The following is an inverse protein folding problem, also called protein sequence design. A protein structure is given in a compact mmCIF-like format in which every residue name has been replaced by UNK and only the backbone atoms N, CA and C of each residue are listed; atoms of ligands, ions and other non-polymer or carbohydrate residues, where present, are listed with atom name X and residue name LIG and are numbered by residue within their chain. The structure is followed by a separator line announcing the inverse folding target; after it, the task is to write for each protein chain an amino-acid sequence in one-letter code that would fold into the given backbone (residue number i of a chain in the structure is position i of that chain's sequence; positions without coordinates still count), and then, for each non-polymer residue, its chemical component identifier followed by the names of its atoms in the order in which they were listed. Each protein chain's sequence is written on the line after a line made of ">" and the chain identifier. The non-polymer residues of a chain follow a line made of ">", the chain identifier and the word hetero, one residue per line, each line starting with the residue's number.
data_IF_540034113591
#
_entry.id   IF_540034113591
#
_cell.length_a   1.000
_cell.length_b   1.000
_cell.length_c   1.000
_cell.angle_alpha   90.00
_cell.angle_beta   90.00
_cell.angle_gamma   90.00
#
_symmetry.space_group_name_H-M   'P 1'
#
loop_
_entity.id
_entity.type
_entity.pdbx_description
1 polymer ?
#
# COMPACT_ATOMS: atom_id res chain seq x y z
N UNK A 1 7.49 19.76 18.32
CA UNK A 1 6.98 18.14 17.34
C UNK A 1 5.72 17.63 17.43
N UNK A 2 5.27 17.18 15.98
CA UNK A 2 3.77 16.92 16.17
C UNK A 2 3.29 14.88 16.06
N UNK A 3 2.64 14.91 16.92
CA UNK A 3 2.01 13.56 16.93
C UNK A 3 1.23 13.05 16.04
N UNK A 4 1.59 12.58 14.90
CA UNK A 4 0.67 11.60 14.01
C UNK A 4 0.02 10.54 14.32
N UNK A 5 -0.08 10.23 15.24
CA UNK A 5 -0.82 8.94 15.94
C UNK A 5 -1.54 9.26 16.86
N UNK A 6 -1.83 10.73 17.39
CA UNK A 6 -2.98 11.65 17.93
C UNK A 6 -3.23 10.20 19.49
N UNK A 7 -1.65 10.46 20.32
CA UNK A 7 -1.99 9.17 21.09
C UNK A 7 -2.25 7.81 21.04
N UNK A 8 -2.19 7.61 20.22
CA UNK A 8 -1.95 6.14 19.90
C UNK A 8 -0.73 5.48 20.04
N UNK A 9 -0.26 4.52 20.45
CA UNK A 9 0.96 3.97 20.80
C UNK A 9 1.11 2.72 19.07
N UNK A 10 2.14 3.33 18.16
CA UNK A 10 2.21 2.15 17.15
C UNK A 10 3.22 1.12 18.00
N UNK A 11 2.13 -0.33 17.51
CA UNK A 11 2.95 -1.35 18.23
C UNK A 11 4.11 -2.05 17.37
N UNK A 12 4.01 -1.84 15.24
CA UNK A 12 4.83 -2.59 14.35
C UNK A 12 4.73 -1.56 13.58
N UNK A 13 5.89 -1.53 13.27
CA UNK A 13 6.12 -0.98 11.70
C UNK A 13 7.10 -1.78 10.51
N UNK A 14 6.80 -1.62 9.15
CA UNK A 14 7.37 -2.45 8.33
C UNK A 14 7.36 -1.32 7.06
N UNK A 15 8.58 -1.24 6.48
CA UNK A 15 9.24 -0.16 5.66
C UNK A 15 10.04 -1.28 4.70
N UNK A 16 9.76 -1.15 3.48
CA UNK A 16 10.47 -1.94 2.54
C UNK A 16 10.78 -0.31 1.05
N UNK A 17 10.75 0.43 1.12
CA UNK A 17 11.24 1.57 0.56
C UNK A 17 10.36 2.81 0.99
N UNK A 18 10.79 4.41 -0.13
CA UNK A 18 10.24 4.95 -0.33
C UNK A 18 8.64 5.30 -0.56
N UNK A 19 7.74 6.07 0.15
CA UNK A 19 6.33 5.72 0.30
C UNK A 19 6.05 4.42 0.22
N UNK A 20 6.50 3.19 0.78
CA UNK A 20 6.06 1.64 0.66
C UNK A 20 6.59 1.35 2.04
N UNK A 21 5.14 1.12 2.49
CA UNK A 21 4.90 1.01 4.21
C UNK A 21 3.80 0.94 4.84
N UNK A 22 4.06 -0.01 5.68
CA UNK A 22 2.80 -0.78 7.11
C UNK A 22 3.09 -0.70 8.06
N UNK A 23 1.63 -0.02 8.82
CA UNK A 23 1.69 0.08 10.48
C UNK A 23 0.47 0.07 10.70
N UNK A 24 1.21 -0.94 11.82
CA UNK A 24 -0.57 -0.97 13.05
C UNK A 24 0.08 0.02 14.30
N UNK A 25 -1.24 0.43 14.82
CA UNK A 25 -1.69 1.23 15.49
C UNK A 25 -2.42 1.03 16.59
N UNK A 26 -2.15 0.79 17.63
CA UNK A 26 -3.38 0.74 18.86
C UNK A 26 -4.51 0.79 18.48
N UNK A 27 -5.84 0.31 18.64
CA UNK A 27 -6.90 1.30 18.71
C UNK A 27 -7.40 1.61 16.93
N UNK A 28 -6.78 1.54 16.20
CA UNK A 28 -6.26 2.10 14.60
C UNK A 28 -6.86 0.71 13.73
N UNK A 29 -6.95 1.05 12.62
CA UNK A 29 -6.71 0.01 11.25
C UNK A 29 -5.47 0.49 11.02
N UNK A 30 -4.82 -0.75 10.35
CA UNK A 30 -3.71 -0.49 9.68
C UNK A 30 -3.35 0.54 8.46
N UNK A 31 -2.78 1.35 8.53
CA UNK A 31 -2.44 1.91 7.54
C UNK A 31 -1.28 1.43 6.83
N UNK A 32 -1.53 1.47 5.72
CA UNK A 32 -0.68 0.97 4.45
C UNK A 32 -0.40 1.59 3.38
N UNK A 33 1.00 1.96 2.91
CA UNK A 33 1.59 2.76 1.67
C UNK A 33 2.08 1.94 0.74
N UNK A 34 1.51 1.78 -0.41
CA UNK A 34 2.30 1.20 -1.74
C UNK A 34 2.33 2.43 -2.88
N UNK A 35 3.45 2.83 -3.27
CA UNK A 35 3.59 4.07 -4.44
C UNK A 35 3.17 3.15 -5.58
N UNK A 36 2.18 4.31 -6.21
CA UNK A 36 2.29 3.93 -7.71
C UNK A 36 0.46 2.87 -7.60
N UNK A 37 0.31 2.25 -6.43
CA UNK A 37 -0.70 1.38 -6.10
C UNK A 37 -2.07 2.37 -5.87
N UNK A 38 -3.54 2.51 -6.54
CA UNK A 38 -4.50 2.69 -6.13
C UNK A 38 -4.73 2.39 -4.77
N UNK A 39 -5.38 3.53 -3.81
CA UNK A 39 -5.63 3.44 -2.26
C UNK A 39 -6.81 2.37 -2.31
N UNK A 40 -7.66 2.14 -3.44
CA UNK A 40 -8.89 1.29 -2.94
C UNK A 40 -8.46 -0.01 -3.08
N UNK A 41 -6.93 -0.16 -4.10
CA UNK A 41 -6.79 -1.73 -4.13
C UNK A 41 -5.66 -1.88 -3.18
N UNK A 42 -4.89 -1.16 -2.33
CA UNK A 42 -4.29 -1.17 -0.90
C UNK A 42 -5.33 -1.98 0.37
N UNK A 43 -6.59 -0.78 0.22
CA UNK A 43 -7.09 -1.13 1.10
C UNK A 43 -8.08 -2.41 1.53
N UNK A 44 -8.30 -2.89 0.04
CA UNK A 44 -9.17 -4.25 -0.13
C UNK A 44 -8.23 -4.96 0.12
N UNK A 45 -7.45 -5.30 -0.97
CA UNK A 45 -6.15 -6.77 -0.78
C UNK A 45 -4.98 -6.67 -0.50
N UNK A 46 -4.67 -5.76 -0.42
CA UNK A 46 -2.76 -5.92 0.69
C UNK A 46 -3.19 -5.74 1.91
N UNK A 47 -2.75 -6.66 2.91
CA UNK A 47 -2.94 -6.58 4.47
C UNK A 47 -1.43 -6.31 4.89
N UNK A 48 -1.30 -6.19 6.34
CA UNK A 48 0.21 -5.66 6.95
C UNK A 48 0.82 -6.98 7.00
N UNK A 49 0.99 -8.58 6.85
CA UNK A 49 1.57 -9.54 7.04
C UNK A 49 1.80 -9.44 5.37
N UNK A 50 1.02 -9.13 4.63
CA UNK A 50 1.85 -8.82 2.94
C UNK A 50 2.91 -8.24 3.28
N UNK A 51 3.23 -7.45 4.03
CA UNK A 51 4.47 -6.22 3.86
C UNK A 51 5.75 -7.13 4.44
N UNK A 52 4.96 -7.58 5.66
CA UNK A 52 5.88 -8.37 6.42
C UNK A 52 6.49 -9.89 6.28
N UNK A 53 6.18 -11.02 4.82
CA UNK A 53 5.88 -11.70 4.67
C UNK A 53 6.96 -10.97 3.25
N UNK A 54 7.10 -9.99 2.42
CA UNK A 54 7.63 -9.53 1.65
C UNK A 54 9.18 -9.19 2.02
N UNK A 55 9.28 -9.21 3.47
CA UNK A 55 10.74 -8.29 4.32
C UNK A 55 11.09 -9.79 4.60
N UNK A 56 10.52 -10.43 5.24
CA UNK A 56 11.49 -11.98 5.43
C UNK A 56 11.46 -12.88 4.88
N UNK A 57 10.88 -13.22 3.72
CA UNK A 57 11.31 -14.07 2.68
C UNK A 57 11.27 -13.79 1.45
N UNK A 58 12.01 -12.10 1.48
CA UNK A 58 12.53 -11.50 0.02
C UNK A 58 11.62 -11.64 -1.41
N UNK A 59 10.40 -11.74 -1.08
CA UNK A 59 9.42 -12.10 -2.70
C UNK A 59 8.80 -10.71 -2.62
N UNK A 60 8.60 -10.82 -3.88
CA UNK A 60 7.76 -9.82 -4.62
C UNK A 60 6.50 -9.97 -4.86
N UNK A 61 5.92 -9.39 -4.47
CA UNK A 61 4.01 -9.30 -4.31
C UNK A 61 3.62 -8.62 -5.08
N UNK A 62 2.79 -8.82 -6.40
CA UNK A 62 2.01 -7.77 -7.28
C UNK A 62 0.28 -7.96 -7.20
N UNK A 63 -0.10 -7.05 -8.11
CA UNK A 63 -1.68 -6.73 -7.72
C UNK A 63 -2.18 -5.87 -9.03
N UNK A 64 -3.10 -6.64 -9.78
CA UNK A 64 -3.71 -5.89 -10.80
C UNK A 64 -4.50 -4.55 -10.20
N UNK A 65 -4.48 -3.77 -11.09
CA UNK A 65 -5.14 -2.97 -10.54
C UNK A 65 -5.94 -1.93 -12.13
N UNK A 66 -7.16 -1.32 -12.31
CA UNK A 66 -7.67 -0.69 -13.40
C UNK A 66 -7.25 0.46 -13.37
N UNK A 67 -7.15 1.40 -14.39
CA UNK A 67 -7.16 2.69 -14.64
C UNK A 67 -8.06 3.44 -16.31
N UNK A 68 -8.08 3.92 -16.06
CA UNK A 68 -8.58 4.98 -17.27
C UNK A 68 -7.53 5.79 -17.71
N UNK A 69 -7.05 5.84 -18.77
CA UNK A 69 -5.92 6.48 -19.33
C UNK A 69 -5.92 6.93 -20.94
N UNK A 70 -6.20 8.05 -21.04
CA UNK A 70 -6.02 8.70 -22.35
C UNK A 70 -4.64 8.23 -23.08
N UNK A 71 -5.08 8.20 -24.69
CA UNK A 71 -3.94 8.10 -25.68
C UNK A 71 -4.21 8.48 -27.05
N UNK A 72 -3.53 9.70 -27.24
CA UNK A 72 -3.94 10.18 -28.94
C UNK A 72 -5.57 10.90 -28.47
N UNK A 73 -6.29 11.51 -27.55
CA UNK A 73 -7.33 11.96 -27.51
C UNK A 73 -8.54 10.50 -27.27
N UNK A 74 -8.09 9.68 -27.26
CA UNK A 74 -8.96 8.34 -27.16
C UNK A 74 -8.89 7.95 -25.61
N UNK A 75 -9.78 7.45 -24.73
CA UNK A 75 -9.74 7.15 -23.38
C UNK A 75 -9.79 5.70 -23.48
N UNK A 76 -9.33 5.50 -23.30
CA UNK A 76 -8.89 3.47 -22.67
C UNK A 76 -9.47 2.79 -21.00
N UNK A 77 -10.07 1.55 -20.81
CA UNK A 77 -9.62 1.10 -19.29
C UNK A 77 -8.60 0.12 -19.99
N UNK A 78 -7.39 0.78 -18.96
CA UNK A 78 -6.33 -0.10 -18.87
C UNK A 78 -6.71 -1.15 -17.55
N UNK A 79 -5.98 -2.15 -17.66
CA UNK A 79 -5.51 -3.29 -16.65
C UNK A 79 -3.99 -3.48 -16.77
N UNK A 80 -3.55 -3.27 -15.32
CA UNK A 80 -1.87 -3.08 -15.16
C UNK A 80 -1.78 -4.06 -14.23
N UNK A 81 -0.79 -5.07 -13.91
CA UNK A 81 0.01 -5.16 -12.75
C UNK A 81 0.95 -4.35 -12.24
N UNK A 82 0.92 -4.22 -10.86
CA UNK A 82 1.96 -3.15 -10.22
C UNK A 82 2.65 -4.13 -9.41
N UNK A 83 3.55 -3.63 -8.50
CA UNK A 83 4.68 -4.19 -7.74
C UNK A 83 3.93 -3.18 -6.04
#
# INVERSE_FOLDING_TARGET
>A
MKDENNGAVMTEFVELGAKMYALRVNGKKDTKKVKGVKSNVVARTIRFDDYTRCLNEEIDMTRQQSCIRSKLHQVYTIRETKI
#
